data_IF_492833947590
#
_entry.id   IF_492833947590
#
_cell.length_a   1.000
_cell.length_b   1.000
_cell.length_c   1.000
_cell.angle_alpha   90.00
_cell.angle_beta   90.00
_cell.angle_gamma   90.00
#
_symmetry.space_group_name_H-M   'P 1'
#
loop_
_entity.id
_entity.type
_entity.pdbx_description
1 polymer ?
#
# COMPACT_ATOMS: atom_id res chain seq x y z
N UNK A 1 8.48 20.49 3.16
CA UNK A 1 6.87 20.53 2.45
C UNK A 1 5.56 20.98 3.54
N UNK A 2 5.48 20.43 4.62
CA UNK A 2 4.57 21.09 5.61
C UNK A 2 5.02 22.60 5.49
N UNK A 3 5.56 23.19 5.84
CA UNK A 3 5.79 24.83 5.95
C UNK A 3 4.94 25.32 4.53
N UNK A 4 5.48 24.48 4.00
CA UNK A 4 5.33 25.32 2.03
C UNK A 4 3.60 24.87 2.28
N UNK A 5 3.07 23.97 2.53
CA UNK A 5 1.80 23.73 2.50
C UNK A 5 1.10 24.69 3.49
N UNK A 6 1.21 24.83 4.42
CA UNK A 6 0.94 25.76 6.27
C UNK A 6 0.22 24.22 6.63
N UNK A 7 0.62 23.21 6.55
CA UNK A 7 0.25 21.71 7.04
C UNK A 7 1.08 21.61 8.33
N UNK A 8 0.31 20.77 9.29
CA UNK A 8 1.30 20.33 10.32
C UNK A 8 1.97 19.17 10.12
N UNK A 9 3.34 19.32 10.18
CA UNK A 9 4.70 18.43 10.61
C UNK A 9 4.20 17.58 11.76
N UNK A 10 3.89 16.34 11.93
CA UNK A 10 3.84 14.82 12.51
C UNK A 10 4.91 14.47 11.80
N UNK A 11 6.25 14.59 13.01
CA UNK A 11 7.13 13.38 13.28
C UNK A 11 6.80 11.99 13.11
N UNK A 12 6.99 10.63 12.24
CA UNK A 12 6.57 9.96 12.30
C UNK A 12 7.32 9.05 13.79
N UNK A 13 8.77 9.41 14.19
CA UNK A 13 9.49 8.59 15.59
C UNK A 13 8.22 9.53 16.86
N UNK A 14 7.08 10.01 16.58
CA UNK A 14 6.74 10.15 17.72
C UNK A 14 5.39 9.42 18.15
N UNK A 15 4.75 9.04 16.85
CA UNK A 15 3.42 8.66 16.21
C UNK A 15 3.33 6.74 15.65
N UNK A 16 4.61 6.41 15.59
CA UNK A 16 4.41 4.89 14.85
C UNK A 16 5.97 4.34 15.55
N UNK A 17 5.52 3.11 16.12
CA UNK A 17 6.44 2.58 17.31
C UNK A 17 6.65 1.16 17.17
N UNK A 18 7.73 0.90 17.17
CA UNK A 18 8.25 -0.40 16.83
C UNK A 18 8.41 -1.53 18.16
N UNK A 19 8.47 -2.62 18.64
CA UNK A 19 8.85 -3.40 19.83
C UNK A 19 10.30 -3.88 19.83
N UNK A 20 10.78 -4.43 21.16
CA UNK A 20 11.78 -4.35 21.30
C UNK A 20 12.70 -5.48 20.58
N UNK A 21 11.80 -6.29 19.34
CA UNK A 21 12.40 -7.18 18.47
C UNK A 21 11.72 -6.53 17.39
N UNK A 22 12.17 -5.37 16.93
CA UNK A 22 11.90 -4.15 15.90
C UNK A 22 10.84 -4.54 15.26
N UNK A 23 9.68 -5.69 15.40
CA UNK A 23 8.40 -5.65 14.63
C UNK A 23 7.63 -4.19 14.99
N UNK A 24 6.86 -4.21 14.09
CA UNK A 24 5.84 -2.93 13.99
C UNK A 24 4.54 -3.17 15.32
N UNK A 25 5.03 -2.54 16.28
CA UNK A 25 3.87 -2.59 17.26
C UNK A 25 2.28 -1.47 16.75
N UNK A 26 1.61 -2.23 16.47
CA UNK A 26 0.21 -2.23 15.82
C UNK A 26 -0.76 -1.52 16.56
N UNK A 27 -0.86 -1.58 18.01
CA UNK A 27 -1.68 -1.19 19.32
C UNK A 27 -1.34 -0.36 19.23
N UNK A 28 -0.09 0.13 19.72
CA UNK A 28 0.50 1.40 20.28
C UNK A 28 0.32 2.33 19.18
N UNK A 29 0.68 2.54 18.18
CA UNK A 29 0.70 3.31 17.26
C UNK A 29 -0.65 3.46 16.81
N UNK A 30 -1.62 2.64 16.41
CA UNK A 30 -3.01 2.99 16.49
C UNK A 30 -3.19 3.98 17.85
N UNK A 31 -2.93 3.41 18.67
CA UNK A 31 -3.74 4.46 19.91
C UNK A 31 -2.95 5.66 20.07
N UNK A 32 -1.85 6.23 19.49
CA UNK A 32 -1.21 7.30 19.69
C UNK A 32 -1.46 8.35 18.20
N UNK A 33 -1.39 7.52 17.36
CA UNK A 33 -1.47 7.70 15.82
C UNK A 33 -3.00 8.71 15.77
N UNK A 34 -3.75 7.61 16.11
CA UNK A 34 -5.58 8.09 15.90
C UNK A 34 -5.79 9.14 16.76
N UNK A 35 -5.81 9.50 18.27
CA UNK A 35 -5.57 10.99 18.63
C UNK A 35 -4.90 11.84 18.10
N UNK A 36 -3.94 11.76 17.70
CA UNK A 36 -3.05 12.92 17.22
C UNK A 36 -3.88 12.84 15.68
N UNK A 37 -4.31 12.17 14.87
CA UNK A 37 -4.81 12.94 13.67
C UNK A 37 -6.36 13.37 14.34
N UNK A 38 -7.33 13.10 14.98
CA UNK A 38 -8.29 13.35 14.97
C UNK A 38 -8.23 15.06 15.44
N UNK A 39 -7.45 15.45 15.98
CA UNK A 39 -6.86 16.77 16.86
C UNK A 39 -5.95 17.78 15.69
N UNK A 40 -6.01 16.83 14.16
CA UNK A 40 -4.85 17.58 13.23
C UNK A 40 -6.18 17.28 11.55
N UNK A 41 -6.23 18.50 11.16
CA UNK A 41 -6.79 18.57 10.14
C UNK A 41 -6.34 18.36 8.65
N UNK A 42 -4.80 18.85 8.77
CA UNK A 42 -3.82 18.71 7.17
C UNK A 42 -2.52 18.23 8.34
N UNK A 43 -2.01 17.05 7.84
CA UNK A 43 -0.32 16.79 8.20
C UNK A 43 -0.06 16.28 6.98
N UNK A 44 1.43 16.42 7.21
CA UNK A 44 2.57 15.87 6.44
C UNK A 44 2.95 14.96 7.46
N UNK A 45 3.03 13.54 7.47
CA UNK A 45 3.99 12.81 7.64
C UNK A 45 5.03 12.13 7.14
N UNK A 46 6.13 12.07 7.44
CA UNK A 46 7.24 11.02 6.81
C UNK A 46 7.26 9.99 6.75
N UNK A 47 7.38 9.10 5.57
CA UNK A 47 7.16 8.20 5.53
C UNK A 47 8.13 6.62 6.24
N UNK A 48 8.40 5.51 5.95
CA UNK A 48 9.28 4.75 6.18
C UNK A 48 10.20 4.61 7.67
N UNK A 49 9.90 5.43 8.84
CA UNK A 49 9.97 5.46 10.21
C UNK A 49 9.60 5.31 11.05
N UNK A 50 9.72 4.96 11.88
CA UNK A 50 9.07 5.25 13.77
C UNK A 50 10.40 5.00 14.84
N UNK A 51 9.91 5.11 15.97
CA UNK A 51 11.13 4.43 17.59
C UNK A 51 10.72 3.06 17.81
N UNK A 52 12.04 2.81 17.88
CA UNK A 52 11.87 1.49 18.98
C UNK A 52 11.46 2.11 20.50
N UNK A 53 11.71 1.26 21.72
CA UNK A 53 11.42 1.29 22.85
C UNK A 53 12.10 2.34 23.40
N UNK A 54 13.51 2.13 23.19
CA UNK A 54 14.67 3.14 23.51
C UNK A 54 14.92 4.77 22.83
N UNK A 55 13.57 4.84 21.61
CA UNK A 55 13.57 5.87 21.10
C UNK A 55 14.49 6.27 20.23
N UNK A 56 15.14 5.40 19.79
CA UNK A 56 15.67 5.59 18.90
C UNK A 56 14.93 5.23 17.47
N UNK A 57 15.60 5.74 16.22
CA UNK A 57 14.68 5.73 14.81
C UNK A 57 14.92 3.64 13.91
N UNK A 58 13.77 3.34 13.71
CA UNK A 58 13.84 2.04 13.38
C UNK A 58 12.89 2.63 12.31
N UNK A 59 13.41 1.49 11.18
CA UNK A 59 12.79 1.66 9.75
C UNK A 59 11.95 0.50 9.34
N UNK A 60 11.45 0.56 8.95
CA UNK A 60 10.76 -0.78 8.03
C UNK A 60 11.39 -0.92 7.37
N UNK A 61 11.54 -2.33 6.77
CA UNK A 61 12.49 -3.64 5.75
C UNK A 61 12.12 -3.11 4.58
N UNK A 62 11.07 -2.84 3.81
CA UNK A 62 11.04 -2.72 2.69
C UNK A 62 9.30 -2.34 2.03
N UNK A 63 8.92 -1.22 1.33
CA UNK A 63 7.90 -0.74 1.22
C UNK A 63 7.37 0.39 2.15
N UNK A 64 8.86 1.34 3.10
CA UNK A 64 8.28 1.92 4.30
C UNK A 64 7.30 2.73 4.19
N UNK A 65 7.11 3.67 3.04
CA UNK A 65 6.39 4.73 2.86
C UNK A 65 5.11 4.55 2.24
N UNK A 66 4.77 3.09 2.16
CA UNK A 66 3.74 2.83 1.65
C UNK A 66 3.16 1.74 2.78
N UNK A 67 3.73 1.43 3.62
CA UNK A 67 3.08 0.98 5.03
C UNK A 67 3.07 2.13 5.92
N UNK A 68 2.77 3.25 5.80
CA UNK A 68 3.09 4.44 6.20
C UNK A 68 1.86 4.72 6.15
N UNK A 69 1.91 4.57 4.84
CA UNK A 69 0.69 5.76 4.11
C UNK A 69 -0.61 4.78 4.66
N UNK A 70 -0.66 3.53 4.61
CA UNK A 70 -1.68 2.30 4.73
C UNK A 70 -1.90 2.34 6.18
N UNK A 71 -0.88 2.63 7.28
CA UNK A 71 -1.21 2.79 8.55
C UNK A 71 -1.76 4.19 8.80
N UNK A 72 -1.29 5.31 8.24
CA UNK A 72 -2.05 6.30 8.53
C UNK A 72 -3.06 6.40 7.75
N UNK A 73 -3.75 6.16 6.88
CA UNK A 73 -5.37 6.08 6.27
C UNK A 73 -5.83 5.16 7.09
N UNK A 74 -5.67 4.17 7.38
CA UNK A 74 -6.27 3.24 9.16
C UNK A 74 -6.77 4.33 10.36
N UNK A 75 -5.35 4.81 10.41
CA UNK A 75 -5.47 5.40 12.20
C UNK A 75 -6.43 6.98 12.14
N UNK A 76 -6.32 7.48 10.33
CA UNK A 76 -7.39 8.44 10.56
C UNK A 76 -8.65 7.87 9.65
N UNK A 77 -9.00 6.86 9.82
CA UNK A 77 -10.45 6.37 9.06
C UNK A 77 -10.65 7.02 7.66
N UNK A 78 -9.87 6.88 7.05
CA UNK A 78 -9.64 7.65 5.45
C UNK A 78 -11.33 6.73 4.59
N UNK A 79 -11.58 7.96 3.88
CA UNK A 79 -12.14 7.19 2.88
C UNK A 79 -11.95 6.65 1.57
N UNK A 80 -10.70 6.92 1.47
CA UNK A 80 -9.17 6.54 0.65
C UNK A 80 -8.04 6.71 0.95
N UNK A 81 -7.25 5.73 0.36
CA UNK A 81 -5.76 5.81 0.65
C UNK A 81 -5.47 6.00 -1.04
N UNK A 82 -4.78 7.17 -1.32
CA UNK A 82 -4.48 7.60 -3.05
C UNK A 82 -2.64 6.89 -2.98
N UNK A 83 -2.26 6.57 -3.67
CA UNK A 83 -0.46 5.73 -3.46
C UNK A 83 -0.26 6.65 -4.75
N UNK A 84 0.70 7.53 -4.56
CA UNK A 84 1.29 8.34 -5.71
C UNK A 84 2.43 7.62 -6.15
N UNK A 85 2.52 6.91 -7.03
CA UNK A 85 3.83 6.44 -7.84
C UNK A 85 4.40 7.13 -9.39
N UNK A 86 5.28 6.45 -9.86
CA UNK A 86 5.50 6.59 -11.82
C UNK A 86 4.74 5.86 -12.47
N UNK A 87 3.97 4.71 -12.19
CA UNK A 87 3.13 4.32 -13.04
C UNK A 87 1.80 4.53 -12.79
N UNK A 88 0.78 4.80 -14.01
CA UNK A 88 -0.49 4.90 -14.03
C UNK A 88 -1.62 3.56 -13.59
N UNK A 89 -1.15 2.99 -12.22
CA UNK A 89 -1.56 2.03 -11.96
C UNK A 89 -1.25 0.17 -12.32
N UNK A 90 -2.19 -0.94 -12.43
CA UNK A 90 -2.17 -1.94 -12.80
C UNK A 90 -2.03 -2.62 -14.09
N UNK A 91 -1.39 -2.70 -15.05
CA UNK A 91 -1.73 -3.49 -16.35
C UNK A 91 -2.18 -4.82 -16.48
N UNK A 92 -2.60 -5.43 -17.37
CA UNK A 92 -3.59 -6.20 -17.56
C UNK A 92 -2.31 -7.56 -17.83
N UNK A 93 -1.23 -6.79 -18.53
CA UNK A 93 -0.04 -7.59 -18.60
C UNK A 93 1.55 -7.06 -18.30
N UNK A 94 2.63 -7.30 -18.92
CA UNK A 94 3.42 -6.65 -18.54
C UNK A 94 4.41 -6.34 -19.88
N UNK A 95 4.01 -4.86 -19.44
CA UNK A 95 4.97 -4.14 -20.81
C UNK A 95 5.84 -4.21 -21.62
N UNK A 96 6.82 -5.34 -20.59
CA UNK A 96 8.10 -5.65 -21.25
C UNK A 96 8.13 -6.83 -22.48
N UNK A 97 6.74 -7.46 -22.26
CA UNK A 97 6.26 -8.64 -23.10
C UNK A 97 5.06 -8.05 -24.04
N UNK A 98 3.98 -7.35 -23.66
CA UNK A 98 3.21 -6.90 -24.35
C UNK A 98 2.86 -5.40 -24.54
N UNK A 99 2.46 -5.47 -25.91
CA UNK A 99 2.89 -3.36 -26.04
C UNK A 99 1.69 -2.84 -26.22
N UNK A 100 1.89 -1.89 -25.36
CA UNK A 100 0.44 -1.11 -24.79
C UNK A 100 -0.57 -2.04 -24.30
N UNK A 101 -0.57 -2.84 -23.02
CA UNK A 101 -1.35 -3.33 -22.79
C UNK A 101 -2.07 -2.36 -21.89
N UNK A 102 -3.59 -3.07 -21.40
CA UNK A 102 -4.72 -2.61 -20.91
C UNK A 102 -4.71 -1.65 -19.62
N UNK A 103 -5.09 -0.82 -19.26
CA UNK A 103 -4.91 -0.42 -17.65
C UNK A 103 -6.21 -1.24 -16.87
N UNK A 104 -6.19 -1.82 -15.79
CA UNK A 104 -6.80 -2.90 -15.01
C UNK A 104 -7.38 -1.33 -14.21
N UNK A 105 -8.58 -1.07 -14.37
CA UNK A 105 -9.51 0.11 -13.38
C UNK A 105 -9.76 -0.28 -12.12
N UNK A 106 -10.12 -1.15 -11.71
CA UNK A 106 -10.52 -1.67 -10.62
C UNK A 106 -10.00 -3.60 -10.66
N UNK A 107 -9.58 -3.50 -9.09
CA UNK A 107 -9.17 -4.91 -9.08
C UNK A 107 -9.82 -5.11 -7.55
N UNK A 108 -9.86 -6.32 -7.21
CA UNK A 108 -9.47 -7.10 -5.56
C UNK A 108 -8.00 -6.96 -4.89
N UNK A 109 -8.34 -7.19 -3.67
CA UNK A 109 -7.29 -7.25 -3.36
C UNK A 109 -6.87 -8.79 -3.49
N UNK A 110 -7.70 -9.54 -3.44
CA UNK A 110 -7.17 -10.91 -4.38
C UNK A 110 -6.79 -11.19 -5.27
N UNK A 111 -7.21 -10.46 -6.27
CA UNK A 111 -7.03 -10.92 -7.42
C UNK A 111 -5.19 -9.85 -7.61
N UNK A 112 -4.92 -8.57 -6.62
CA UNK A 112 -4.40 -7.83 -6.83
C UNK A 112 -2.63 -9.03 -6.11
N UNK A 113 -2.80 -9.73 -4.80
CA UNK A 113 -2.09 -10.75 -4.55
C UNK A 113 -1.88 -11.89 -5.24
N UNK A 114 -2.57 -12.50 -6.02
CA UNK A 114 -2.48 -13.27 -7.14
C UNK A 114 -1.06 -12.44 -8.51
N UNK A 115 -1.96 -11.50 -8.55
CA UNK A 115 -0.76 -10.73 -10.07
C UNK A 115 0.34 -10.51 -9.07
N UNK A 116 0.90 -9.98 -8.07
CA UNK A 116 1.89 -9.79 -7.10
C UNK A 116 2.98 -11.16 -6.81
N UNK A 117 2.31 -12.24 -6.73
CA UNK A 117 3.20 -13.32 -6.96
C UNK A 117 3.51 -14.03 -7.94
N UNK A 118 3.21 -13.51 -9.22
CA UNK A 118 3.54 -13.88 -10.87
C UNK A 118 4.68 -12.65 -10.98
N UNK A 119 5.08 -11.43 -10.00
CA UNK A 119 5.59 -10.46 -10.35
C UNK A 119 5.41 -8.94 -11.33
N UNK A 120 3.81 -9.05 -11.03
CA UNK A 120 3.41 -7.79 -11.21
C UNK A 120 3.09 -7.12 -10.07
N UNK A 121 3.90 -6.72 -9.25
CA UNK A 121 4.00 -5.71 -8.00
C UNK A 121 3.91 -4.48 -8.19
N UNK A 122 3.00 -3.78 -7.86
CA UNK A 122 2.80 -2.51 -8.12
C UNK A 122 2.73 -1.82 -6.83
N UNK A 123 2.42 -2.46 -5.56
CA UNK A 123 2.54 -2.17 -4.17
C UNK A 123 3.19 -3.69 -3.10
N UNK A 124 3.63 -3.32 -2.53
CA UNK A 124 4.15 -4.14 -1.46
C UNK A 124 2.86 -4.65 -0.48
N UNK A 125 3.15 -6.42 -0.35
CA UNK A 125 1.77 -7.26 0.39
C UNK A 125 1.94 -6.47 1.53
N UNK A 126 2.62 -6.27 2.40
CA UNK A 126 2.49 -5.41 3.87
C UNK A 126 2.04 -4.13 3.93
N UNK A 127 2.34 -3.74 2.48
CA UNK A 127 1.69 -2.27 2.98
C UNK A 127 0.07 -2.16 2.64
N UNK A 128 -0.33 -3.48 2.36
CA UNK A 128 -2.11 -3.81 1.70
C UNK A 128 -2.73 -3.84 3.02
N UNK A 129 -2.08 -5.00 3.97
CA UNK A 129 -2.85 -5.28 5.13
C UNK A 129 -3.12 -4.17 5.78
N UNK A 130 -3.34 -3.44 6.91
CA UNK A 130 -3.73 -2.20 7.61
C UNK A 130 -5.07 -1.81 6.59
N UNK A 131 -5.20 -1.41 5.59
CA UNK A 131 -6.19 -0.50 5.15
C UNK A 131 -6.93 -1.46 4.77
N UNK A 132 -6.97 -2.68 3.77
CA UNK A 132 -7.40 -3.72 3.91
C UNK A 132 -8.21 -4.32 5.34
N UNK A 133 -7.98 -4.73 6.32
CA UNK A 133 -8.35 -4.70 7.32
C UNK A 133 -9.29 -4.02 7.69
N UNK A 134 -9.14 -2.53 7.50
CA UNK A 134 -9.52 -1.30 7.62
C UNK A 134 -11.03 -1.10 6.83
N UNK A 135 -11.12 -2.44 5.36
CA UNK A 135 -12.39 -2.16 4.21
C UNK A 135 -11.59 -1.08 3.41
N UNK A 136 -10.59 0.23 3.72
CA UNK A 136 -10.31 1.29 2.90
C UNK A 136 -9.81 0.64 1.75
N UNK A 137 -10.56 1.22 0.87
CA UNK A 137 -9.57 1.35 -0.62
C UNK A 137 -8.20 2.00 -0.84
N UNK A 138 -7.70 1.35 -2.09
CA UNK A 138 -6.57 2.17 -2.65
C UNK A 138 -6.84 2.46 -3.77
N UNK A 139 -6.19 3.83 -4.07
CA UNK A 139 -5.96 3.89 -5.61
C UNK A 139 -4.52 4.59 -6.16
N UNK A 140 -3.94 3.70 -7.17
CA UNK A 140 -2.62 3.76 -7.75
C UNK A 140 -2.41 4.74 -8.08
N UNK A 141 -2.13 6.06 -8.47
CA UNK A 141 -1.79 6.77 -9.07
C UNK A 141 -0.76 7.71 -9.40
N UNK A 142 -0.77 7.73 -10.66
CA UNK A 142 0.66 8.57 -11.36
C UNK A 142 0.91 10.13 -11.16
N UNK A 143 2.02 10.29 -10.47
CA UNK A 143 2.32 11.57 -10.17
C UNK A 143 3.09 12.37 -11.21
N UNK A 144 3.66 11.28 -12.27
CA UNK A 144 3.78 11.97 -14.05
C UNK A 144 2.51 12.29 -14.74
N UNK A 145 1.44 11.74 -14.59
CA UNK A 145 -0.08 11.75 -15.04
C UNK A 145 -1.33 11.95 -14.52
N UNK A 146 -1.41 13.13 -13.55
CA UNK A 146 -2.27 13.71 -12.62
C UNK A 146 -3.99 13.34 -13.56
N UNK A 147 -4.45 13.51 -14.23
CA UNK A 147 -5.16 12.91 -14.80
C UNK A 147 -6.05 11.76 -14.80
N UNK A 148 -4.48 11.12 -14.84
CA UNK A 148 -5.29 9.47 -15.35
C UNK A 148 -5.88 8.62 -13.70
N UNK A 149 -6.85 8.34 -14.04
CA UNK A 149 -7.68 7.72 -12.86
C UNK A 149 -7.34 6.72 -12.17
N UNK A 150 -5.88 5.61 -12.75
CA UNK A 150 -5.08 4.57 -11.85
C UNK A 150 -6.21 3.58 -11.69
N UNK A 151 -5.30 2.74 -11.16
CA UNK A 151 -6.21 1.39 -10.53
C UNK A 151 -6.89 1.80 -9.22
N UNK A 152 -8.24 1.48 -9.06
CA UNK A 152 -8.85 1.48 -7.81
C UNK A 152 -9.13 -0.03 -7.22
N UNK A 153 -7.86 -0.34 -5.79
CA UNK A 153 -8.17 -1.66 -5.16
C UNK A 153 -9.35 -2.02 -3.80
N UNK A 154 -9.31 -2.85 -4.28
CA UNK A 154 -11.04 -2.65 -3.26
C UNK A 154 -11.56 -4.28 -2.39
N UNK A 155 -12.08 -4.39 -1.62
CA UNK A 155 -12.11 -5.55 -0.90
C UNK A 155 -13.36 -6.83 -1.94
N UNK A 156 -14.35 -5.83 -2.46
CA UNK A 156 -14.93 -6.75 -3.00
C UNK A 156 -15.87 -6.14 -4.21
N UNK A 157 -16.04 -6.08 -5.49
CA UNK A 157 -16.96 -5.73 -6.48
C UNK A 157 -18.07 -6.57 -6.76
N UNK A 158 -19.10 -5.47 -7.27
CA UNK A 158 -20.45 -6.10 -7.57
C UNK A 158 -20.46 -5.60 -9.02
N UNK A 159 -19.92 -4.62 -9.69
CA UNK A 159 -19.65 -4.72 -10.88
C UNK A 159 -19.18 -5.93 -11.94
N UNK A 160 -19.78 -6.14 -12.87
CA UNK A 160 -19.51 -7.01 -13.69
C UNK A 160 -17.66 -6.58 -14.75
N UNK A 161 -17.22 -7.27 -14.53
CA UNK A 161 -15.58 -6.65 -15.09
C UNK A 161 -16.16 -6.77 -16.72
N UNK A 162 -15.07 -5.47 -17.02
CA UNK A 162 -15.29 -5.14 -18.68
C UNK A 162 -14.00 -6.69 -19.35
N UNK A 163 -13.92 -7.37 -18.99
CA UNK A 163 -12.77 -8.48 -19.42
C UNK A 163 -12.99 -9.55 -18.96
N UNK A 164 -13.23 -10.64 -19.37
CA UNK A 164 -13.14 -12.12 -18.41
C UNK A 164 -12.08 -12.68 -18.22
N UNK A 165 -10.64 -11.30 -17.89
CA UNK A 165 -9.93 -11.77 -17.33
C UNK A 165 -9.04 -10.61 -16.72
N UNK A 166 -9.04 -10.66 -15.59
CA UNK A 166 -8.16 -9.59 -14.46
C UNK A 166 -6.99 -9.10 -15.24
N UNK A 167 -6.31 -10.19 -15.25
CA UNK A 167 -5.03 -9.74 -16.11
C UNK A 167 -3.98 -10.95 -16.32
N UNK A 168 -2.63 -11.08 -16.49
CA UNK A 168 -1.88 -11.90 -16.75
C UNK A 168 -0.72 -11.80 -16.11
N UNK A 169 0.11 -12.32 -15.07
CA UNK A 169 1.60 -12.30 -14.79
C UNK A 169 1.96 -13.60 -14.95
N UNK A 170 3.49 -13.72 -15.18
CA UNK A 170 4.29 -14.88 -15.22
C UNK A 170 5.42 -14.06 -15.08
N UNK A 171 6.59 -15.72 -14.55
CA UNK A 171 7.63 -15.44 -13.73
C UNK A 171 8.33 -16.64 -14.84
N UNK A 172 9.80 -16.78 -15.19
CA UNK A 172 10.32 -17.93 -15.55
C UNK A 172 11.34 -18.24 -14.40
N UNK A 173 11.63 -19.53 -14.77
CA UNK A 173 12.24 -20.19 -13.66
C UNK A 173 11.72 -21.02 -12.27
N UNK A 174 10.90 -21.17 -12.15
CA UNK A 174 9.81 -22.09 -11.28
C UNK A 174 10.69 -23.56 -11.56
N UNK A 175 10.77 -24.46 -10.09
CA UNK A 175 11.41 -25.75 -10.30
C UNK A 175 10.28 -26.49 -9.28
N UNK A 176 9.47 -27.09 -9.43
CA UNK A 176 8.41 -27.91 -8.94
C UNK A 176 8.89 -28.83 -8.26
N UNK A 177 8.42 -29.15 -6.61
CA UNK A 177 9.14 -30.01 -5.83
C UNK A 177 7.95 -30.60 -5.25
N UNK A 178 7.50 -31.96 -5.60
CA UNK A 178 6.90 -32.84 -4.90
C UNK A 178 7.29 -33.47 -4.14
N UNK A 179 6.59 -33.26 -2.49
CA UNK A 179 6.57 -34.56 -1.49
C UNK A 179 5.14 -35.08 -1.24
N UNK A 180 5.67 -36.91 -1.49
CA UNK A 180 5.14 -37.42 -1.48
C UNK A 180 4.87 -37.45 0.32
N UNK A 181 3.72 -37.66 0.76
CA UNK A 181 3.84 -37.78 2.30
C UNK A 181 3.04 -39.16 2.76
N UNK A 182 4.26 -40.12 3.28
CA UNK A 182 3.85 -41.45 3.59
C UNK A 182 2.89 -42.29 5.27
#
# INVERSE_FOLDING_TARGET
>A
MANYLGYEFIDSATVIFFDENGNFDAEKTDKVLSKKLEQTEKAVIPGFYGAGPDGNVVTFSRGGSDITGSIVSKACHASMYENWTDVSGCLVADPRIIDNPQPIKVVTYRELRELSYMGASVLHEDAVFPVRKAGIPINIRNTNDPEAPGTLIVESTCQKPDYTITGIAGKKGFVAVNIDKD
#
